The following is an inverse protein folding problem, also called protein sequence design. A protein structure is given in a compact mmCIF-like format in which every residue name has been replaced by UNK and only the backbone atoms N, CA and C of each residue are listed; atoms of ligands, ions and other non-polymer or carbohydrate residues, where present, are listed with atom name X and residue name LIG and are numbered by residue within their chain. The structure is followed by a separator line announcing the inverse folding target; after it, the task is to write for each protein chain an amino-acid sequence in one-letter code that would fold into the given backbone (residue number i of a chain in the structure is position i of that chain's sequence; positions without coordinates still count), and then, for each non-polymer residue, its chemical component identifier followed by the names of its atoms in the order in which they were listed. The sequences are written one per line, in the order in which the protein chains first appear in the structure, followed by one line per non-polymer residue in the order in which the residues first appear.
data_IF_340567092512
#
_entry.id   IF_340567092512
#
_cell.length_a   1.000
_cell.length_b   1.000
_cell.length_c   1.000
_cell.angle_alpha   90.00
_cell.angle_beta   90.00
_cell.angle_gamma   90.00
#
_symmetry.space_group_name_H-M   'P 1'
#
loop_
_entity.id
_entity.type
_entity.pdbx_description
1 polymer ?
#
# COMPACT_ATOMS: atom_id res chain seq x y z
N UNK A 1 -18.60 -8.11 13.83
CA UNK A 1 -18.67 -6.41 12.75
C UNK A 1 -17.50 -6.88 12.27
N UNK A 2 -17.26 -5.85 11.23
CA UNK A 2 -15.84 -5.67 10.13
C UNK A 2 -15.35 -4.34 10.86
N UNK A 3 -14.26 -4.33 11.02
CA UNK A 3 -13.87 -2.71 11.60
C UNK A 3 -13.75 -2.16 9.94
N UNK A 4 -14.51 -0.78 10.57
CA UNK A 4 -14.31 0.42 9.62
C UNK A 4 -13.44 0.45 8.55
N UNK A 5 -12.55 1.02 9.06
CA UNK A 5 -11.33 1.21 8.43
C UNK A 5 -11.33 -0.16 7.65
N UNK A 6 -11.43 -1.16 7.66
CA UNK A 6 -10.99 -2.38 6.53
C UNK A 6 -12.00 -2.27 5.58
N UNK A 7 -13.10 -1.65 5.82
CA UNK A 7 -13.92 -1.63 5.50
C UNK A 7 -13.44 -0.58 3.78
N UNK A 8 -12.93 0.52 4.73
CA UNK A 8 -12.58 1.65 3.38
C UNK A 8 -11.06 1.30 2.62
N UNK A 9 -10.31 0.57 3.13
CA UNK A 9 -9.35 0.21 2.45
C UNK A 9 -9.71 -0.88 1.14
N UNK A 10 -10.76 -1.45 1.79
CA UNK A 10 -11.35 -2.61 -0.06
C UNK A 10 -12.06 -1.59 -0.55
N UNK A 11 -12.84 -0.46 -0.35
CA UNK A 11 -13.34 0.21 -1.11
C UNK A 11 -12.97 1.34 -2.25
N UNK A 12 -11.57 1.62 -1.03
CA UNK A 12 -10.51 2.34 -2.06
C UNK A 12 -9.80 1.78 -3.00
N UNK A 13 -9.27 0.70 -2.88
CA UNK A 13 -8.75 -0.81 -3.88
C UNK A 13 -9.67 -1.18 -4.85
N UNK A 14 -10.98 -1.16 -4.51
CA UNK A 14 -12.00 -1.70 -5.89
C UNK A 14 -12.01 -0.67 -6.64
N UNK A 15 -12.32 0.72 -5.95
CA UNK A 15 -12.19 1.31 -6.66
C UNK A 15 -11.16 1.84 -7.89
N UNK A 16 -9.85 2.05 -7.13
CA UNK A 16 -8.65 1.93 -8.30
C UNK A 16 -8.90 0.89 -9.27
N UNK A 17 -9.27 -0.54 -8.60
CA UNK A 17 -9.38 -1.59 -9.67
C UNK A 17 -9.72 -1.03 -10.72
N UNK A 18 -11.52 -0.82 -10.38
CA UNK A 18 -12.27 -0.15 -11.44
C UNK A 18 -12.07 0.56 -12.17
N UNK A 19 -11.20 1.92 -11.78
CA UNK A 19 -10.77 3.35 -12.61
C UNK A 19 -9.51 2.48 -13.56
N UNK A 20 -8.77 1.18 -13.64
CA UNK A 20 -7.60 0.84 -13.61
C UNK A 20 -8.44 -0.06 -15.27
N UNK A 21 -9.96 -0.16 -15.11
CA UNK A 21 -10.28 -1.12 -16.21
C UNK A 21 -9.94 -2.59 -15.93
N UNK A 22 -9.06 -2.55 -14.89
CA UNK A 22 -8.90 -4.81 -14.51
C UNK A 22 -10.46 -4.89 -13.80
N UNK A 23 -11.07 -4.71 -13.41
CA UNK A 23 -12.17 -5.21 -12.99
C UNK A 23 -13.30 -4.99 -14.36
N UNK A 24 -13.19 -6.57 -15.40
CA UNK A 24 -14.12 -6.90 -16.32
C UNK A 24 -14.89 -7.70 -15.69
N UNK A 25 -15.10 -7.72 -14.75
CA UNK A 25 -16.99 -8.78 -14.05
C UNK A 25 -17.25 -8.30 -12.92
N UNK A 26 -18.23 -7.95 -12.07
CA UNK A 26 -18.52 -8.14 -10.45
C UNK A 26 -17.71 -8.71 -9.80
N UNK A 27 -17.35 -7.99 -8.11
CA UNK A 27 -16.41 -9.27 -7.66
C UNK A 27 -17.86 -9.90 -7.20
N UNK A 28 -16.94 -11.17 -6.74
CA UNK A 28 -17.83 -12.00 -5.97
C UNK A 28 -17.69 -11.98 -4.44
N UNK A 29 -18.52 -12.64 -3.36
CA UNK A 29 -18.36 -12.13 -1.64
C UNK A 29 -17.04 -12.75 -1.54
N UNK A 30 -16.61 -14.23 -2.42
CA UNK A 30 -15.24 -14.65 -2.51
C UNK A 30 -13.81 -14.09 -2.29
N UNK A 31 -14.29 -13.32 -3.77
CA UNK A 31 -12.96 -12.47 -3.62
C UNK A 31 -12.79 -11.01 -3.12
N UNK A 32 -13.99 -10.64 -2.33
CA UNK A 32 -13.93 -9.45 -1.77
C UNK A 32 -13.71 -10.39 -0.01
N UNK A 33 -13.44 -11.59 0.21
CA UNK A 33 -12.95 -12.06 1.50
C UNK A 33 -11.95 -12.64 1.43
N UNK A 34 -11.14 -12.74 -0.17
CA UNK A 34 -9.97 -12.63 -0.09
C UNK A 34 -8.87 -11.07 -0.18
N UNK A 35 -9.58 -10.70 -0.63
CA UNK A 35 -8.87 -8.93 -0.89
C UNK A 35 -8.84 -8.48 0.70
N UNK A 36 -10.01 -9.14 1.78
CA UNK A 36 -10.27 -8.32 2.85
C UNK A 36 -8.67 -9.17 4.06
N UNK A 37 -8.57 -10.22 3.71
CA UNK A 37 -7.65 -11.57 4.43
C UNK A 37 -6.21 -11.10 3.52
N UNK A 38 -6.09 -10.49 2.27
CA UNK A 38 -4.83 -9.73 1.73
C UNK A 38 -4.42 -8.77 2.64
N UNK A 39 -5.03 -7.98 3.23
CA UNK A 39 -5.06 -6.80 3.40
C UNK A 39 -4.97 -6.78 4.81
N UNK A 40 -5.37 -7.77 5.61
CA UNK A 40 -5.35 -7.97 6.95
C UNK A 40 -3.71 -8.76 7.20
N UNK A 41 -3.25 -9.60 6.16
CA UNK A 41 -1.65 -10.32 6.31
C UNK A 41 -0.66 -9.28 6.05
N UNK A 42 -1.46 -8.20 5.02
CA UNK A 42 0.06 -7.12 4.40
C UNK A 42 0.29 -5.90 5.78
N UNK A 43 -1.00 -5.91 6.39
CA UNK A 43 -0.46 -5.06 7.56
C UNK A 43 0.45 -5.05 8.72
N UNK A 44 1.21 -6.57 8.59
CA UNK A 44 1.91 -6.81 9.54
C UNK A 44 3.28 -6.18 9.12
N UNK A 45 3.61 -4.95 9.66
CA UNK A 45 4.43 -4.13 9.84
C UNK A 45 5.85 -4.42 8.91
N UNK A 46 5.89 -3.31 7.70
CA UNK A 46 7.13 -3.71 6.67
C UNK A 46 7.95 -2.94 7.62
N UNK A 47 8.94 -3.29 8.09
CA UNK A 47 10.07 -3.33 8.64
C UNK A 47 11.06 -2.65 7.57
N UNK A 48 10.80 -1.43 7.05
CA UNK A 48 11.55 -1.25 5.52
C UNK A 48 13.38 -1.15 6.61
N UNK A 49 13.76 -2.31 6.33
CA UNK A 49 15.30 -2.42 6.79
C UNK A 49 16.25 -1.70 5.68
N UNK A 50 16.28 -0.37 5.31
CA UNK A 50 17.64 0.17 5.01
C UNK A 50 18.73 -0.20 5.36
N UNK A 51 19.60 -0.89 4.73
CA UNK A 51 20.77 -1.50 4.65
C UNK A 51 21.81 -0.73 3.80
N UNK A 52 22.05 0.51 4.74
CA UNK A 52 22.97 1.55 4.28
C UNK A 52 24.20 1.01 4.39
N UNK A 53 24.89 0.34 3.01
CA UNK A 53 25.81 0.16 2.56
C UNK A 53 26.70 1.87 2.06
N UNK A 54 27.71 1.49 3.37
CA UNK A 54 28.87 2.72 3.90
C UNK A 54 28.98 2.73 2.68
N UNK A 55 29.62 4.14 1.81
CA UNK A 55 29.95 4.77 1.06
C UNK A 55 29.39 5.67 0.19
N UNK A 56 28.88 6.89 0.74
CA UNK A 56 28.07 7.91 -0.87
C UNK A 56 27.55 8.92 -0.95
N UNK A 57 26.73 9.29 0.50
CA UNK A 57 26.33 10.07 1.30
C UNK A 57 26.68 10.95 2.56
N UNK A 58 27.69 11.65 2.16
CA UNK A 58 28.30 12.59 2.76
C UNK A 58 29.12 14.06 2.76
N UNK A 59 28.27 14.67 1.41
CA UNK A 59 28.72 15.79 0.84
C UNK A 59 28.32 16.45 0.01
N UNK A 60 27.05 16.26 -0.46
CA UNK A 60 26.05 17.06 -1.17
C UNK A 60 24.86 17.63 -0.52
N UNK A 61 24.69 17.69 0.65
CA UNK A 61 23.61 17.75 1.24
C UNK A 61 23.44 19.58 1.86
N UNK A 62 24.50 20.32 1.83
CA UNK A 62 24.73 21.60 1.81
C UNK A 62 24.39 22.67 1.07
N UNK A 63 24.19 22.50 -0.24
CA UNK A 63 23.41 23.23 -1.21
C UNK A 63 21.73 23.27 -1.71
N UNK A 64 21.29 22.41 -0.96
CA UNK A 64 19.79 22.07 -1.26
C UNK A 64 18.84 22.87 -0.17
N UNK A 65 18.99 23.81 1.20
CA UNK A 65 18.81 24.92 1.82
C UNK A 65 18.96 26.31 2.06
N UNK A 66 19.18 27.02 0.69
CA UNK A 66 19.36 28.08 -0.03
C UNK A 66 18.09 28.06 -1.13
N UNK A 67 17.27 28.17 -1.06
CA UNK A 67 16.26 28.74 -1.76
C UNK A 67 14.31 28.98 -1.02
#
# INVERSE_FOLDING_TARGET
MVKEDRAADIENRLIMLARTGQLRAKVTEEQLKELLNAIAENKEEEKIVISRRKGGWDDDDDDLLDL
#
